data_IF_550409740940
#
_entry.id   IF_550409740940
#
_cell.length_a   1.000
_cell.length_b   1.000
_cell.length_c   1.000
_cell.angle_alpha   90.00
_cell.angle_beta   90.00
_cell.angle_gamma   90.00
#
_symmetry.space_group_name_H-M   'P 1'
#
loop_
_entity.id
_entity.type
_entity.pdbx_description
1 polymer ?
#
# COMPACT_ATOMS: atom_id res chain seq x y z
N UNK A 1 14.08 -11.63 -9.54
CA UNK A 1 14.22 -13.10 -10.07
C UNK A 1 13.96 -13.85 -8.64
N UNK A 2 12.77 -15.10 -9.26
CA UNK A 2 12.79 -16.00 -7.71
C UNK A 2 13.86 -16.86 -7.57
N UNK A 3 14.20 -16.68 -6.30
CA UNK A 3 15.72 -17.67 -6.02
C UNK A 3 15.50 -19.19 -6.44
N UNK A 4 16.98 -19.34 -7.10
CA UNK A 4 16.57 -21.27 -8.05
C UNK A 4 16.51 -22.38 -7.35
N UNK A 5 16.45 -22.25 -5.92
CA UNK A 5 16.70 -22.99 -4.64
C UNK A 5 15.29 -23.57 -4.20
N UNK A 6 13.94 -23.15 -5.05
CA UNK A 6 12.94 -22.96 -4.89
C UNK A 6 12.28 -24.28 -6.24
N UNK A 7 11.61 -25.09 -5.43
CA UNK A 7 11.57 -26.14 -6.39
C UNK A 7 10.39 -25.36 -7.42
N UNK A 8 9.97 -26.19 -8.61
CA UNK A 8 9.07 -25.54 -9.86
C UNK A 8 7.98 -25.70 -9.35
N UNK A 9 7.52 -26.37 -8.96
CA UNK A 9 5.57 -27.02 -8.34
C UNK A 9 5.94 -25.38 -7.41
N UNK A 10 6.42 -25.11 -6.17
CA UNK A 10 6.59 -23.88 -5.59
C UNK A 10 6.35 -22.44 -5.71
N UNK A 11 6.99 -22.78 -7.37
CA UNK A 11 7.29 -21.00 -7.63
C UNK A 11 5.97 -20.92 -8.35
N UNK A 12 5.41 -21.85 -8.91
CA UNK A 12 3.85 -22.40 -10.00
C UNK A 12 2.65 -21.99 -8.65
N UNK A 13 2.91 -22.34 -7.76
CA UNK A 13 1.91 -22.15 -6.69
C UNK A 13 1.76 -20.75 -6.16
N UNK A 14 3.10 -20.48 -5.90
CA UNK A 14 3.13 -19.02 -5.99
C UNK A 14 2.98 -17.59 -6.87
N UNK A 15 2.83 -18.30 -8.05
CA UNK A 15 2.57 -17.25 -9.41
C UNK A 15 0.96 -17.62 -9.56
N UNK A 16 0.31 -18.52 -9.17
CA UNK A 16 -0.67 -18.80 -9.47
C UNK A 16 -1.66 -17.82 -7.92
N UNK A 17 -1.11 -18.04 -6.79
CA UNK A 17 -1.38 -17.09 -6.00
C UNK A 17 -1.70 -15.60 -6.17
N UNK A 18 -0.27 -15.18 -6.74
CA UNK A 18 -0.41 -13.69 -7.23
C UNK A 18 -1.29 -13.32 -8.34
N UNK A 19 -1.04 -14.44 -9.20
CA UNK A 19 -2.74 -14.13 -10.49
C UNK A 19 -3.76 -13.86 -10.17
N UNK A 20 -3.93 -14.75 -9.06
CA UNK A 20 -5.94 -15.16 -8.28
C UNK A 20 -5.92 -13.59 -7.48
N UNK A 21 -4.48 -12.89 -7.14
CA UNK A 21 -5.08 -11.99 -6.02
C UNK A 21 -4.96 -10.53 -7.46
N UNK A 22 -4.48 -10.73 -8.21
CA UNK A 22 -4.46 -9.86 -8.71
C UNK A 22 -5.63 -9.89 -10.42
N UNK A 23 -6.39 -10.80 -10.11
CA UNK A 23 -7.31 -10.91 -10.95
C UNK A 23 -7.28 -11.29 -12.61
N UNK A 24 -5.78 -11.86 -12.58
CA UNK A 24 -5.11 -12.50 -14.19
C UNK A 24 -5.48 -13.58 -14.66
N UNK A 25 -6.33 -14.42 -13.83
CA UNK A 25 -6.31 -16.06 -14.38
C UNK A 25 -7.14 -16.02 -15.47
N UNK A 26 -7.75 -15.04 -16.23
CA UNK A 26 -8.45 -14.89 -17.46
C UNK A 26 -7.51 -14.46 -18.70
N UNK A 27 -6.40 -14.19 -17.93
CA UNK A 27 -5.23 -13.96 -19.47
C UNK A 27 -4.38 -14.77 -19.00
N UNK A 28 -4.24 -15.29 -17.97
CA UNK A 28 -2.94 -16.16 -18.10
C UNK A 28 -2.09 -16.66 -19.38
N UNK A 29 -2.62 -17.01 -19.74
CA UNK A 29 -1.76 -17.71 -21.32
C UNK A 29 -1.81 -16.21 -22.63
N UNK A 30 -2.24 -15.43 -22.09
CA UNK A 30 -2.43 -14.35 -23.00
C UNK A 30 -0.74 -13.27 -23.72
N UNK A 31 -0.28 -13.18 -24.43
CA UNK A 31 0.50 -12.34 -24.44
C UNK A 31 0.25 -11.20 -23.95
N UNK A 32 1.82 -10.24 -23.12
CA UNK A 32 1.68 -9.38 -22.43
C UNK A 32 1.39 -8.01 -23.71
N UNK A 33 1.57 -8.24 -25.12
CA UNK A 33 1.48 -7.01 -26.00
C UNK A 33 2.75 -6.33 -26.06
N UNK A 34 2.91 -5.38 -26.76
CA UNK A 34 3.41 -3.97 -26.85
C UNK A 34 2.92 -2.77 -27.85
N UNK A 35 3.59 -2.16 -28.44
CA UNK A 35 3.46 -1.06 -28.82
C UNK A 35 2.71 -1.76 -30.56
N UNK A 36 3.27 -3.03 -30.95
CA UNK A 36 3.22 -3.14 -32.39
C UNK A 36 2.47 -4.69 -31.95
N UNK A 37 2.37 -5.36 -31.19
CA UNK A 37 1.83 -6.62 -31.07
C UNK A 37 0.32 -6.16 -29.93
N UNK A 38 -0.56 -6.63 -30.43
CA UNK A 38 -1.93 -6.69 -29.23
C UNK A 38 -1.73 -7.59 -28.35
N UNK A 39 -2.18 -7.56 -27.05
CA UNK A 39 -1.92 -8.31 -25.70
C UNK A 39 -3.07 -7.70 -24.72
N UNK A 40 -2.66 -7.93 -23.75
CA UNK A 40 -3.32 -7.71 -22.39
C UNK A 40 -3.50 -5.91 -22.42
N UNK A 41 -5.01 -5.67 -21.78
CA UNK A 41 -5.06 -4.34 -21.32
C UNK A 41 -4.09 -3.33 -20.60
N UNK A 42 -3.90 -2.16 -20.57
CA UNK A 42 -3.09 -1.37 -19.97
C UNK A 42 -3.12 -1.60 -18.28
N UNK A 43 -4.39 -1.49 -17.60
CA UNK A 43 -4.93 -1.40 -16.46
C UNK A 43 -4.21 -3.72 -15.86
N UNK A 44 -4.51 -4.91 -16.78
CA UNK A 44 -4.00 -6.09 -16.85
C UNK A 44 -2.60 -5.70 -17.02
N UNK A 45 -1.56 -5.15 -17.53
CA UNK A 45 0.13 -4.73 -17.66
C UNK A 45 0.42 -4.21 -16.33
N UNK A 46 -0.15 -3.48 -15.71
CA UNK A 46 0.01 -2.64 -14.35
C UNK A 46 0.22 -3.61 -13.51
N UNK A 47 -1.04 -4.29 -13.28
CA UNK A 47 -2.01 -5.67 -12.33
C UNK A 47 -0.79 -6.44 -12.09
N UNK A 48 0.30 -6.78 -13.73
CA UNK A 48 1.47 -7.99 -13.86
C UNK A 48 2.60 -7.36 -13.33
N UNK A 49 2.64 -6.10 -13.41
CA UNK A 49 4.12 -5.07 -13.13
C UNK A 49 4.27 -5.36 -11.58
N UNK A 50 3.08 -5.13 -10.70
CA UNK A 50 3.21 -5.02 -9.20
C UNK A 50 2.80 -6.52 -9.33
N UNK A 51 2.48 -7.61 -9.51
CA UNK A 51 2.76 -8.90 -9.44
C UNK A 51 3.95 -9.48 -9.10
N UNK A 52 4.68 -9.08 -10.44
CA UNK A 52 6.06 -9.40 -10.51
C UNK A 52 7.14 -8.93 -9.67
N UNK A 53 6.65 -7.79 -8.96
CA UNK A 53 7.59 -7.00 -7.97
C UNK A 53 7.33 -7.86 -6.69
N UNK A 54 5.98 -8.33 -6.17
CA UNK A 54 6.04 -9.01 -5.05
C UNK A 54 6.51 -10.47 -5.08
N UNK A 55 6.56 -11.07 -6.51
CA UNK A 55 7.35 -12.12 -6.60
C UNK A 55 8.61 -12.74 -6.15
N UNK A 56 9.01 -11.24 -6.32
CA UNK A 56 10.93 -10.91 -5.73
C UNK A 56 10.84 -11.21 -4.18
N UNK A 57 9.81 -11.83 -3.55
CA UNK A 57 10.05 -12.00 -2.08
C UNK A 57 10.57 -10.79 -1.20
N UNK A 58 10.17 -9.49 -1.99
CA UNK A 58 10.62 -8.74 -0.66
C UNK A 58 9.65 -8.21 0.12
N UNK A 59 10.40 -7.64 1.39
CA UNK A 59 9.14 -7.67 2.89
C UNK A 59 9.11 -6.07 3.03
N UNK A 60 9.62 -5.59 2.28
CA UNK A 60 9.10 -3.81 1.88
C UNK A 60 8.96 -3.83 0.11
N UNK A 61 8.06 -3.03 0.00
CA UNK A 61 7.20 -3.12 -1.68
C UNK A 61 7.35 -1.55 -1.67
N UNK A 62 8.09 -0.46 -2.16
CA UNK A 62 7.80 0.97 -2.86
C UNK A 62 6.86 1.04 -3.83
N UNK A 63 5.67 1.50 -4.16
CA UNK A 63 5.07 1.84 -5.16
C UNK A 63 4.81 3.28 -5.76
N UNK A 64 5.44 3.78 -6.49
CA UNK A 64 5.13 5.21 -6.83
C UNK A 64 4.12 5.17 -7.93
N UNK A 65 3.29 5.49 -7.83
CA UNK A 65 2.36 5.75 -8.66
C UNK A 65 1.58 4.78 -9.29
N UNK A 66 0.91 3.86 -8.26
CA UNK A 66 0.41 2.07 -9.07
C UNK A 66 -0.68 2.49 -10.05
N UNK A 67 -1.33 3.67 -9.77
CA UNK A 67 -2.52 3.85 -10.06
C UNK A 67 -2.82 4.80 -11.16
N UNK A 68 -1.83 5.33 -11.32
CA UNK A 68 -1.64 6.82 -12.88
C UNK A 68 -1.86 5.98 -14.18
N UNK A 69 -2.59 6.92 -14.75
CA UNK A 69 -3.41 6.31 -16.36
C UNK A 69 -4.01 4.85 -16.21
N UNK A 70 -4.61 4.76 -15.26
CA UNK A 70 -5.59 3.83 -14.85
C UNK A 70 -7.45 4.10 -15.03
N UNK A 71 -8.09 3.43 -15.68
CA UNK A 71 -9.14 3.92 -15.14
C UNK A 71 -9.33 3.65 -13.82
N UNK A 72 -11.20 3.83 -13.25
CA UNK A 72 -11.23 3.99 -11.86
C UNK A 72 -11.55 2.72 -11.34
N UNK A 73 -12.07 1.53 -11.95
CA UNK A 73 -11.92 0.08 -12.02
C UNK A 73 -10.68 -0.44 -12.27
N UNK A 74 -10.11 -0.53 -12.80
CA UNK A 74 -8.38 -0.68 -12.74
C UNK A 74 -7.25 -0.03 -11.61
N UNK A 75 -7.49 0.63 -11.05
CA UNK A 75 -6.77 1.48 -10.05
C UNK A 75 -7.28 0.68 -8.50
N UNK A 76 -8.69 0.46 -8.99
CA UNK A 76 -9.18 -0.40 -7.75
C UNK A 76 -8.81 -1.75 -7.66
N UNK A 77 -9.06 -2.12 -8.86
CA UNK A 77 -8.16 -3.70 -8.57
C UNK A 77 -6.70 -4.08 -8.45
N UNK A 78 -5.90 -3.20 -8.85
CA UNK A 78 -4.86 -2.71 -8.33
C UNK A 78 -4.28 -3.03 -6.88
N UNK A 79 -4.65 -1.90 -6.80
CA UNK A 79 -4.46 -1.79 -5.07
C UNK A 79 -5.01 -2.98 -4.18
N UNK A 80 -6.44 -3.38 -4.69
CA UNK A 80 -6.77 -5.08 -3.87
C UNK A 80 -6.23 -5.40 -3.85
N UNK A 81 -5.47 -6.10 -4.84
CA UNK A 81 -4.63 -7.27 -5.34
C UNK A 81 -3.38 -6.45 -4.22
N UNK A 82 -2.83 -5.44 -4.48
CA UNK A 82 -1.63 -5.13 -3.81
C UNK A 82 -2.22 -5.44 -2.03
N UNK A 83 -2.98 -5.22 -1.86
CA UNK A 83 -3.90 -5.15 -0.05
C UNK A 83 -3.54 -6.64 0.17
N UNK A 84 -3.88 -7.71 -1.06
CA UNK A 84 -4.39 -8.99 -0.52
C UNK A 84 -3.55 -9.81 -0.26
N UNK A 85 -2.28 -9.18 -1.18
CA UNK A 85 -1.26 -10.26 -1.70
C UNK A 85 -0.34 -9.36 -0.17
N UNK A 86 -0.20 -7.81 -0.01
CA UNK A 86 0.32 -7.23 1.60
C UNK A 86 0.29 -8.51 2.80
N UNK A 87 -1.40 -8.28 2.77
CA UNK A 87 -1.43 -8.98 4.31
C UNK A 87 -1.22 -10.74 4.11
N UNK A 88 -1.64 -11.18 3.20
CA UNK A 88 -1.44 -12.47 3.57
C UNK A 88 0.46 -12.71 3.15
N UNK A 89 1.27 -12.31 2.77
CA UNK A 89 2.67 -12.26 2.41
C UNK A 89 3.34 -11.80 4.14
N UNK A 90 2.61 -10.40 4.53
CA UNK A 90 3.45 -9.94 5.60
C UNK A 90 4.35 -8.96 4.99
N UNK A 91 3.96 -8.43 3.60
CA UNK A 91 4.63 -7.12 3.18
C UNK A 91 3.99 -5.93 3.61
N UNK A 92 5.06 -4.99 3.99
CA UNK A 92 5.14 -3.51 4.25
C UNK A 92 5.36 -3.38 2.64
N UNK A 93 3.67 -2.83 1.86
CA UNK A 93 3.60 -1.71 0.96
C UNK A 93 3.61 -0.52 1.38
N UNK A 94 4.39 0.62 0.87
CA UNK A 94 4.22 1.95 0.88
C UNK A 94 4.11 2.44 -0.83
N UNK A 95 2.98 3.30 -0.91
CA UNK A 95 2.28 3.71 -1.92
C UNK A 95 2.78 5.14 -2.12
N UNK A 96 2.91 5.97 -3.31
CA UNK A 96 2.34 7.33 -3.30
C UNK A 96 1.17 7.31 -4.15
N UNK A 97 0.45 7.84 -4.04
CA UNK A 97 -0.60 8.36 -5.19
C UNK A 97 -0.72 10.02 -5.23
N UNK A 98 -0.99 10.44 -6.34
CA UNK A 98 -1.23 11.85 -6.18
C UNK A 98 -2.66 11.59 -6.86
N UNK A 99 -3.44 12.01 -5.59
CA UNK A 99 -5.16 12.11 -5.66
C UNK A 99 -6.08 11.05 -5.65
N UNK A 100 -5.80 9.89 -5.10
CA UNK A 100 -7.08 8.60 -4.91
C UNK A 100 -8.14 9.11 -4.91
N UNK A 101 -8.83 8.31 -5.26
CA UNK A 101 -10.18 8.40 -5.58
C UNK A 101 -10.73 7.53 -4.15
N UNK A 102 -12.11 8.19 -3.72
CA UNK A 102 -12.58 7.74 -2.47
C UNK A 102 -12.52 5.93 -2.21
N UNK A 103 -12.52 5.12 -3.38
CA UNK A 103 -12.95 3.99 -3.13
C UNK A 103 -11.58 3.62 -2.90
N UNK A 104 -10.40 3.97 -3.76
CA UNK A 104 -9.20 3.58 -3.58
C UNK A 104 -8.65 3.37 -2.00
N UNK A 105 -9.05 5.11 -1.77
CA UNK A 105 -8.31 5.31 -0.46
C UNK A 105 -8.36 4.88 0.85
N UNK A 106 -10.08 4.08 0.75
CA UNK A 106 -10.46 3.19 1.77
C UNK A 106 -9.61 2.07 1.73
N UNK A 107 -9.00 1.53 0.97
CA UNK A 107 -8.33 0.05 0.92
C UNK A 107 -7.01 0.46 1.68
N UNK A 108 -6.59 1.72 2.04
CA UNK A 108 -5.16 1.59 2.43
C UNK A 108 -5.25 1.64 4.21
N UNK A 109 -4.38 1.08 4.97
CA UNK A 109 -4.57 0.80 6.63
C UNK A 109 -4.05 2.09 7.12
N UNK A 110 -2.90 2.60 6.58
CA UNK A 110 -2.41 3.96 7.17
C UNK A 110 -2.42 4.96 6.44
N UNK A 111 -2.05 6.15 6.66
CA UNK A 111 -1.46 7.54 5.74
C UNK A 111 -0.76 8.51 6.32
N UNK A 112 0.52 8.73 5.48
CA UNK A 112 1.41 9.73 6.07
C UNK A 112 0.81 10.81 4.95
N UNK A 113 0.38 11.31 5.73
CA UNK A 113 0.59 13.44 4.70
C UNK A 113 1.67 13.95 5.19
N UNK A 114 2.21 14.55 3.74
CA UNK A 114 3.16 15.18 3.79
C UNK A 114 2.72 16.83 2.79
N UNK A 115 3.58 18.08 3.63
CA UNK A 115 3.85 19.66 2.87
C UNK A 115 3.98 19.14 1.17
N UNK A 116 3.42 19.94 0.17
CA UNK A 116 4.06 19.94 -0.93
C UNK A 116 5.55 20.31 -0.97
N UNK A 117 6.09 21.48 0.18
CA UNK A 117 7.56 21.91 0.45
C UNK A 117 7.13 22.46 1.81
N UNK A 118 8.07 21.97 2.34
CA UNK A 118 9.65 21.31 2.27
C UNK A 118 9.46 20.14 2.49
N UNK A 119 8.53 19.06 2.47
CA UNK A 119 8.03 18.15 2.49
C UNK A 119 8.29 17.38 4.23
N UNK A 120 7.51 18.60 5.05
CA UNK A 120 7.18 18.58 6.20
C UNK A 120 6.16 17.04 6.58
N UNK A 121 6.22 16.23 7.36
CA UNK A 121 5.24 15.01 7.79
C UNK A 121 3.99 16.29 8.56
N UNK A 122 2.53 15.88 8.39
CA UNK A 122 1.92 16.86 9.09
C UNK A 122 0.84 15.88 9.63
N UNK A 123 0.76 14.67 9.43
CA UNK A 123 0.06 13.31 9.77
C UNK A 123 0.62 11.83 9.67
N UNK A 124 0.37 11.26 10.44
CA UNK A 124 1.33 9.60 10.47
C UNK A 124 -0.20 8.84 11.31
N UNK A 125 -1.09 8.09 11.41
CA UNK A 125 -1.48 7.28 11.49
C UNK A 125 -2.77 6.13 10.69
N UNK A 126 -3.89 6.01 10.91
CA UNK A 126 -4.62 4.97 10.49
C UNK A 126 -5.53 5.98 9.40
N UNK A 127 -5.44 5.75 7.96
CA UNK A 127 -6.44 6.74 6.81
C UNK A 127 -7.90 6.36 7.43
N UNK A 128 -8.45 6.30 8.02
CA UNK A 128 -9.69 6.51 8.51
C UNK A 128 -9.70 7.53 9.75
N UNK A 129 -8.70 7.30 10.04
CA UNK A 129 -8.47 9.20 11.80
C UNK A 129 -7.97 10.37 10.95
N UNK A 130 -7.45 10.56 9.49
CA UNK A 130 -7.11 11.76 9.51
C UNK A 130 -7.77 12.49 8.87
N UNK A 131 -9.21 12.49 8.52
CA UNK A 131 -10.32 13.71 8.53
C UNK A 131 -10.40 13.87 9.93
N UNK A 132 -10.58 12.86 11.11
CA UNK A 132 -11.03 13.53 12.82
C UNK A 132 -9.46 14.50 12.98
N UNK A 133 -8.82 14.05 12.68
CA UNK A 133 -7.48 14.57 13.39
C UNK A 133 -7.24 16.31 12.50
N UNK A 134 -7.51 16.50 11.61
CA UNK A 134 -7.63 17.87 10.66
C UNK A 134 -8.95 18.84 11.29
N UNK A 135 -10.13 18.06 11.80
CA UNK A 135 -11.15 18.68 11.82
C UNK A 135 -11.06 19.64 13.03
N UNK A 136 -9.98 19.56 13.73
CA UNK A 136 -9.80 20.31 15.07
C UNK A 136 -9.02 21.82 14.29
N UNK A 137 -8.97 21.57 13.23
CA UNK A 137 -7.83 22.99 12.58
C UNK A 137 -8.88 23.41 11.28
N UNK A 138 -9.72 22.89 10.97
CA UNK A 138 -9.91 23.74 9.78
C UNK A 138 -11.99 24.07 10.74
N UNK A 139 -12.17 24.92 10.00
CA UNK A 139 -13.48 25.65 9.63
C UNK A 139 -14.65 25.32 9.26
N UNK A 140 -14.17 24.44 8.45
CA UNK A 140 -15.46 23.10 7.91
C UNK A 140 -14.59 22.20 7.08
N UNK A 141 -15.38 20.76 7.34
CA UNK A 141 -14.93 19.67 6.08
C UNK A 141 -16.33 20.02 5.15
N UNK A 142 -15.78 20.13 3.47
CA UNK A 142 -17.28 20.10 2.71
C UNK A 142 -17.53 18.47 2.84
N UNK A 143 -19.11 18.69 2.72
CA UNK A 143 -19.87 17.25 3.01
C UNK A 143 -19.59 16.65 1.87
N UNK A 144 -19.33 16.83 0.95
CA UNK A 144 -19.63 16.38 -0.48
C UNK A 144 -17.90 16.25 -1.19
N UNK A 145 -16.79 16.46 -0.80
CA UNK A 145 -15.72 16.42 -1.24
C UNK A 145 -15.10 15.27 -0.89
N UNK A 146 -14.18 14.67 -2.15
CA UNK A 146 -13.52 13.63 -1.91
C UNK A 146 -12.97 14.05 -0.50
N UNK A 147 -12.21 12.83 0.57
CA UNK A 147 -11.50 13.34 1.76
C UNK A 147 -9.90 13.40 1.45
N UNK A 148 -9.84 12.48 0.60
CA UNK A 148 -8.28 12.61 0.28
C UNK A 148 -8.15 14.24 -0.65
N UNK A 149 -8.51 14.47 -1.04
CA UNK A 149 -8.42 16.18 -2.40
C UNK A 149 -8.06 17.03 -0.88
N UNK A 150 -9.58 17.02 -0.31
CA UNK A 150 -9.42 17.87 0.86
C UNK A 150 -8.21 17.73 1.43
N UNK A 151 -7.99 16.69 2.53
CA UNK A 151 -6.29 16.54 3.30
C UNK A 151 -5.04 17.72 2.12
N UNK A 152 -5.25 16.66 0.87
CA UNK A 152 -4.59 17.49 -0.22
C UNK A 152 -4.23 19.18 -0.54
N UNK A 153 -5.41 19.56 -0.10
CA UNK A 153 -5.45 20.99 -0.36
C UNK A 153 -5.10 21.53 1.13
N UNK A 154 -5.24 20.95 1.93
CA UNK A 154 -4.69 21.63 3.33
C UNK A 154 -3.22 21.64 3.82
N UNK A 155 -2.69 20.76 2.65
CA UNK A 155 -0.60 20.91 2.72
C UNK A 155 -0.41 21.60 1.66
N UNK A 156 -1.08 21.64 0.22
CA UNK A 156 -0.77 22.54 -0.34
C UNK A 156 -0.75 24.17 -0.41
N UNK A 157 0.64 24.95 -0.67
CA UNK A 157 0.81 26.33 -0.19
C UNK A 157 -0.40 27.34 -1.03
N UNK A 158 -0.89 27.97 -0.92
CA UNK A 158 -1.74 28.73 -1.85
C UNK A 158 -3.22 28.34 -1.98
N UNK A 159 -3.77 27.37 -1.73
CA UNK A 159 -4.83 27.15 -1.75
C UNK A 159 -6.37 28.13 -0.56
N UNK A 160 -7.28 28.29 -0.82
CA UNK A 160 -8.14 28.89 0.05
C UNK A 160 -7.98 28.15 1.80
N UNK A 161 -7.77 26.61 1.95
CA UNK A 161 -7.72 25.90 2.96
C UNK A 161 -6.59 25.71 3.30
N UNK A 162 -5.62 26.43 3.39
CA UNK A 162 -4.09 25.66 3.44
C UNK A 162 -3.73 26.38 5.02
N UNK A 163 -3.37 24.95 5.61
CA UNK A 163 -2.78 25.14 6.93
C UNK A 163 -1.91 24.07 6.83
N UNK A 164 -0.67 24.51 6.21
CA UNK A 164 0.00 23.28 6.49
C UNK A 164 1.47 23.49 7.17
N UNK A 165 1.53 24.84 7.79
CA UNK A 165 2.51 25.25 9.03
C UNK A 165 1.90 24.91 10.27
N UNK A 166 0.51 25.31 9.81
CA UNK A 166 -0.28 24.64 11.74
C UNK A 166 -0.32 23.55 12.02
N UNK A 167 -0.84 22.87 10.94
CA UNK A 167 -0.51 21.12 11.26
C UNK A 167 0.48 20.60 11.21
N UNK A 168 1.69 21.51 10.48
CA UNK A 168 3.38 20.47 10.56
C UNK A 168 3.53 20.83 12.30
N UNK A 169 3.14 22.34 12.62
CA UNK A 169 3.49 22.24 14.51
C UNK A 169 2.74 21.34 14.77
N UNK A 170 1.50 21.65 14.76
CA UNK A 170 0.82 20.17 15.92
C UNK A 170 1.58 18.80 15.76
N UNK A 171 1.51 18.36 14.07
CA UNK A 171 2.19 17.16 14.39
C UNK A 171 3.58 17.10 15.19
N UNK A 172 4.35 17.99 14.80
CA UNK A 172 5.82 17.71 15.73
C UNK A 172 5.34 18.15 16.95
N UNK A 173 4.50 18.93 17.97
CA UNK A 173 4.20 18.58 19.18
C UNK A 173 3.51 17.08 20.05
N UNK A 174 2.49 16.69 19.01
CA UNK A 174 1.42 15.67 19.92
C UNK A 174 1.83 14.58 19.28
N UNK A 175 1.94 14.36 17.48
CA UNK A 175 2.47 12.74 17.48
C UNK A 175 4.23 12.55 17.17
N UNK A 176 5.09 13.55 16.69
CA UNK A 176 6.26 13.20 16.81
C UNK A 176 6.95 12.35 17.34
N UNK A 177 6.91 13.31 18.98
CA UNK A 177 7.55 12.22 20.42
C UNK A 177 7.31 11.25 20.35
N UNK A 178 6.23 10.80 20.70
CA UNK A 178 5.54 9.07 20.61
C UNK A 178 5.81 8.34 19.55
N UNK A 179 6.20 8.81 18.41
CA UNK A 179 6.49 8.00 17.33
C UNK A 179 8.16 7.73 17.03
N UNK A 180 8.86 8.88 18.06
CA UNK A 180 10.17 8.75 18.18
C UNK A 180 10.53 7.58 18.72
N UNK A 181 9.73 7.99 20.28
CA UNK A 181 10.07 6.84 21.20
C UNK A 181 9.66 5.73 20.85
N UNK A 182 8.72 5.02 19.89
CA UNK A 182 8.57 3.84 19.36
C UNK A 182 9.31 3.38 18.40
N UNK A 183 10.38 4.00 17.58
CA UNK A 183 10.85 3.98 16.87
C UNK A 183 12.05 3.75 17.59
N UNK A 184 12.21 3.98 18.59
CA UNK A 184 13.40 3.88 19.49
C UNK A 184 13.36 2.82 20.36
N UNK A 185 12.32 2.53 20.76
CA UNK A 185 11.95 1.41 21.37
C UNK A 185 12.03 -0.16 20.61
N UNK A 186 11.80 0.00 19.35
CA UNK A 186 11.52 -0.86 18.17
C UNK A 186 13.33 -1.05 17.72
N UNK A 187 14.27 -0.12 17.90
CA UNK A 187 15.78 -0.46 17.27
C UNK A 187 16.41 -0.58 18.75
N UNK A 188 15.83 -0.52 19.90
CA UNK A 188 16.60 -1.36 21.10
C UNK A 188 15.97 -2.44 21.30
N UNK A 189 15.22 -3.09 21.06
CA UNK A 189 14.83 -4.21 21.41
C UNK A 189 15.89 -5.37 20.64
N UNK A 190 15.84 -4.44 19.48
CA UNK A 190 16.63 -5.59 18.69
C UNK A 190 17.87 -5.03 18.15
N UNK A 191 19.41 -5.79 18.55
CA UNK A 191 20.03 -6.05 18.04
C UNK A 191 20.79 -6.17 16.55
N UNK A 192 19.32 -6.23 15.62
CA UNK A 192 19.59 -6.56 14.06
C UNK A 192 19.19 -5.50 13.73
N UNK A 193 20.14 -5.84 12.00
CA UNK A 193 19.56 -4.85 11.21
C UNK A 193 18.27 -4.40 10.53
N UNK A 194 17.74 -3.24 9.84
CA UNK A 194 16.94 -3.69 9.41
C UNK A 194 16.02 -5.07 8.46
N UNK A 195 17.44 -5.38 7.73
CA UNK A 195 17.52 -6.77 6.78
C UNK A 195 16.94 -7.93 8.34
N UNK A 196 17.78 -7.88 9.39
CA UNK A 196 17.08 -8.67 10.28
C UNK A 196 15.34 -8.38 11.30
N UNK A 197 15.24 -7.01 11.65
CA UNK A 197 13.93 -6.69 11.84
C UNK A 197 12.86 -7.64 10.76
N UNK A 198 13.19 -7.25 9.18
CA UNK A 198 12.51 -7.56 8.26
C UNK A 198 12.33 -9.09 8.26
N UNK A 199 13.10 -10.05 8.28
CA UNK A 199 13.28 -11.44 8.52
C UNK A 199 12.69 -12.08 9.58
N UNK A 200 12.98 -11.35 10.72
CA UNK A 200 12.05 -11.50 12.04
C UNK A 200 10.46 -11.64 11.80
N UNK A 201 9.66 -10.38 10.92
CA UNK A 201 8.39 -9.81 10.33
C UNK A 201 8.06 -11.16 9.30
N UNK A 202 8.84 -11.25 8.59
CA UNK A 202 8.71 -12.63 7.54
C UNK A 202 8.46 -13.84 8.07
N UNK A 203 9.53 -13.76 9.49
CA UNK A 203 9.71 -15.18 10.26
C UNK A 203 8.88 -15.68 11.11
N UNK A 204 7.52 -15.20 10.99
CA UNK A 204 6.77 -15.86 11.33
C UNK A 204 5.74 -16.51 11.02
N UNK A 205 6.50 -17.24 9.58
CA UNK A 205 6.24 -18.77 9.35
C UNK A 205 6.88 -19.52 8.87
N UNK A 206 7.89 -20.03 9.24
CA UNK A 206 8.77 -21.31 8.59
C UNK A 206 7.81 -22.75 8.19
N UNK A 207 6.44 -22.66 9.01
CA UNK A 207 5.89 -23.77 8.84
C UNK A 207 4.84 -24.21 7.66
N UNK A 208 4.84 -22.73 6.65
CA UNK A 208 3.97 -22.66 5.31
C UNK A 208 4.45 -23.41 4.31
N UNK A 209 5.34 -24.13 4.48
CA UNK A 209 5.85 -25.50 3.38
C UNK A 209 5.37 -27.00 3.48
N UNK A 210 4.76 -27.39 4.32
CA UNK A 210 4.56 -28.33 5.01
C UNK A 210 2.40 -28.74 4.84
N UNK A 211 1.52 -27.90 4.92
CA UNK A 211 0.05 -28.13 5.00
C UNK A 211 -0.90 -28.21 4.17
N UNK A 212 -1.58 -29.16 3.75
CA UNK A 212 -2.97 -28.97 3.08
C UNK A 212 -3.70 -27.65 3.06
N UNK A 213 -4.13 -27.09 2.50
CA UNK A 213 -5.15 -25.93 2.36
C UNK A 213 -6.28 -26.09 3.31
N UNK A 214 -6.00 -25.46 4.63
CA UNK A 214 -7.34 -25.63 5.20
C UNK A 214 -8.39 -24.66 4.76
N UNK A 215 -9.78 -25.02 4.52
CA UNK A 215 -11.01 -24.43 4.08
C UNK A 215 -11.44 -23.29 4.87
N UNK A 216 -11.37 -22.21 5.02
CA UNK A 216 -12.09 -21.07 6.34
C UNK A 216 -13.69 -21.76 5.87
N UNK A 217 -14.40 -21.47 7.32
CA UNK A 217 -15.87 -21.67 7.06
C UNK A 217 -16.42 -20.81 5.97
N UNK A 218 -17.38 -21.78 5.24
CA UNK A 218 -18.34 -21.10 4.54
C UNK A 218 -19.21 -20.18 5.41
N UNK A 219 -19.39 -18.66 4.97
CA UNK A 219 -20.21 -17.77 5.13
C UNK A 219 -21.58 -18.67 5.47
N UNK A 220 -21.91 -18.16 6.49
CA UNK A 220 -23.38 -18.45 7.80
C UNK A 220 -24.31 -16.64 7.06
N UNK A 221 -24.94 -17.08 6.41
CA UNK A 221 -25.95 -16.10 6.27
C UNK A 221 -26.42 -14.63 7.08
#
# INVERSE_FOLDING_TARGET
RLKQYVSKSKRLEKVATLMKAFGLDTVADTYIGGPQVRGISGGQRRRVSLARGIAAQASILFCDEPTSGLSATDAELCVKGLRIIAKRLGVLALVVIHQPRPEVTKLFDNLILMTSGPGRMVYFGPMAGALDYVREFVCRVPEKSNPADFLLDLVTPGTEVDAADELAAVFCAKQRPAILEEVARARASTGATVEAMLKAACGMNPEFCRGPLRSGPAAAA
#
